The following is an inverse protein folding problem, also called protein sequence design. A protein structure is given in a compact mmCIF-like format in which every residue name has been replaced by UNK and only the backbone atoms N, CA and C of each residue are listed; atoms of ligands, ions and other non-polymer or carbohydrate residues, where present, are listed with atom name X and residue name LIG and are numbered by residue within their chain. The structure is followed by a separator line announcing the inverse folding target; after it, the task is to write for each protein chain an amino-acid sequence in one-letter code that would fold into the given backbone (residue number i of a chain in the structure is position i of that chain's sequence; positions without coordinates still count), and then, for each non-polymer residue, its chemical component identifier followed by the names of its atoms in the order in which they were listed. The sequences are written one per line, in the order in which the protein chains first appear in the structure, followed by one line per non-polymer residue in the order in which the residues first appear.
data_IF_075302567209
#
_entry.id   IF_075302567209
#
_cell.length_a   1.000
_cell.length_b   1.000
_cell.length_c   1.000
_cell.angle_alpha   90.00
_cell.angle_beta   90.00
_cell.angle_gamma   90.00
#
_symmetry.space_group_name_H-M   'P 1'
#
loop_
_entity.id
_entity.type
_entity.pdbx_description
1 polymer ?
#
# COMPACT_ATOMS: atom_id res chain seq x y z
N UNK A 1 -22.68 10.71 -10.49
CA UNK A 1 -22.05 9.27 -9.85
C UNK A 1 -22.20 8.29 -10.61
N UNK A 2 -21.66 8.02 -11.44
CA UNK A 2 -21.70 6.95 -12.28
C UNK A 2 -20.91 5.90 -11.14
N UNK A 3 -21.11 5.06 -10.44
CA UNK A 3 -21.48 3.91 -9.23
C UNK A 3 -20.16 2.71 -10.17
N UNK A 4 -19.70 2.90 -8.89
CA UNK A 4 -18.58 1.61 -9.22
C UNK A 4 -18.89 0.15 -9.67
N UNK A 5 -18.41 -0.08 -10.74
CA UNK A 5 -19.03 -1.49 -10.85
C UNK A 5 -18.54 -2.69 -10.37
N UNK A 6 -19.56 -4.01 -10.39
CA UNK A 6 -19.39 -4.86 -9.65
C UNK A 6 -17.61 -5.38 -9.89
N UNK A 7 -17.11 -5.31 -10.54
CA UNK A 7 -15.58 -5.58 -10.67
C UNK A 7 -14.54 -4.80 -10.08
N UNK A 8 -14.75 -3.49 -10.17
CA UNK A 8 -14.19 -2.20 -9.39
C UNK A 8 -14.48 -2.71 -8.30
N UNK A 9 -15.52 -2.52 -7.64
CA UNK A 9 -15.77 -2.79 -6.22
C UNK A 9 -15.05 -4.05 -5.54
N UNK A 10 -15.09 -5.28 -6.27
CA UNK A 10 -14.41 -6.56 -5.92
C UNK A 10 -12.98 -6.43 -5.66
N UNK A 11 -12.20 -5.52 -6.98
CA UNK A 11 -11.00 -5.05 -7.07
C UNK A 11 -9.93 -4.30 -5.99
N UNK A 12 -11.24 -3.37 -5.92
CA UNK A 12 -10.80 -2.24 -4.23
C UNK A 12 -10.90 -3.02 -2.99
N UNK A 13 -11.33 -3.90 -2.84
CA UNK A 13 -12.08 -4.96 -1.52
C UNK A 13 -10.64 -5.55 -1.31
N UNK A 14 -9.61 -6.32 -2.40
CA UNK A 14 -8.99 -7.30 -2.21
C UNK A 14 -7.75 -6.17 -2.28
N UNK A 15 -7.66 -5.04 -2.96
CA UNK A 15 -6.64 -4.17 -2.93
C UNK A 15 -6.53 -3.64 -1.44
N UNK A 16 -7.45 -3.08 -0.96
CA UNK A 16 -7.37 -2.62 0.79
C UNK A 16 -6.83 -3.90 1.69
N UNK A 17 -7.80 -5.25 1.48
CA UNK A 17 -7.42 -6.64 1.85
C UNK A 17 -5.99 -6.79 2.26
N UNK A 18 -5.88 -6.92 0.73
CA UNK A 18 -3.83 -7.35 0.54
C UNK A 18 -2.90 -6.12 1.64
N UNK A 19 -3.42 -4.85 1.41
CA UNK A 19 -2.73 -3.97 1.97
C UNK A 19 -2.63 -4.00 3.93
N UNK A 20 -3.69 -4.31 4.13
CA UNK A 20 -3.81 -4.10 5.67
C UNK A 20 -3.36 -6.05 5.89
N UNK A 21 -3.67 -6.85 5.38
CA UNK A 21 -3.07 -8.28 5.63
C UNK A 21 -1.34 -8.14 5.80
N UNK A 22 -0.75 -7.34 4.85
CA UNK A 22 1.13 -7.33 4.57
C UNK A 22 1.22 -6.43 6.03
N UNK A 23 0.28 -5.59 6.40
CA UNK A 23 0.75 -4.56 7.40
C UNK A 23 0.32 -5.57 8.75
N UNK A 24 -0.85 -6.15 9.19
CA UNK A 24 -0.91 -7.36 10.05
C UNK A 24 0.23 -8.60 10.04
N UNK A 25 0.94 -8.73 9.49
CA UNK A 25 2.16 -9.71 9.18
C UNK A 25 3.41 -8.96 8.66
N UNK A 26 3.30 -7.63 9.47
CA UNK A 26 4.42 -6.89 10.09
C UNK A 26 5.43 -6.35 8.66
N UNK A 27 5.04 -6.46 7.24
CA UNK A 27 5.37 -5.90 6.39
C UNK A 27 5.48 -4.23 6.39
N UNK A 28 5.73 -3.63 7.32
CA UNK A 28 6.39 -2.17 7.74
C UNK A 28 7.27 -1.49 7.74
N UNK A 29 8.24 -0.88 7.36
CA UNK A 29 9.62 -0.18 7.97
C UNK A 29 9.03 1.12 9.14
N UNK A 30 9.52 1.08 9.96
CA UNK A 30 9.80 2.21 11.03
C UNK A 30 10.79 2.81 10.66
N UNK A 31 10.98 4.34 10.49
CA UNK A 31 11.65 5.31 10.33
C UNK A 31 12.07 6.47 11.36
N UNK A 32 12.90 6.35 12.35
CA UNK A 32 13.10 7.19 13.42
C UNK A 32 14.31 8.04 13.43
N UNK A 33 14.54 9.09 14.10
CA UNK A 33 15.60 10.02 13.83
C UNK A 33 17.05 9.81 14.03
N UNK A 34 17.04 8.72 14.80
CA UNK A 34 18.25 8.20 15.49
C UNK A 34 18.81 7.21 14.47
N UNK A 35 18.13 6.89 13.28
CA UNK A 35 18.50 5.46 12.43
C UNK A 35 19.45 5.90 11.50
N UNK A 36 21.07 5.77 11.30
CA UNK A 36 21.53 6.45 10.58
C UNK A 36 21.67 5.29 9.03
N UNK A 37 21.81 5.56 7.77
CA UNK A 37 21.95 4.71 6.96
C UNK A 37 23.78 4.75 6.53
N UNK A 38 24.03 4.05 6.21
CA UNK A 38 25.66 3.39 5.79
C UNK A 38 26.60 4.82 5.51
N UNK A 39 25.54 5.72 5.41
CA UNK A 39 26.78 7.04 4.84
C UNK A 39 26.19 8.07 5.68
N UNK A 40 26.04 7.93 7.06
CA UNK A 40 25.94 9.08 7.99
C UNK A 40 24.29 9.72 7.92
N UNK A 41 23.56 9.48 6.33
CA UNK A 41 22.46 10.13 6.32
C UNK A 41 21.29 9.90 7.26
N UNK A 42 20.48 10.37 7.91
CA UNK A 42 19.69 10.01 8.06
C UNK A 42 18.26 9.62 7.35
N UNK A 43 17.63 8.53 7.80
CA UNK A 43 16.67 7.58 6.91
C UNK A 43 15.49 9.02 6.91
N UNK A 44 15.25 9.91 8.35
CA UNK A 44 14.19 10.58 9.03
C UNK A 44 14.50 12.01 8.12
N UNK A 45 15.65 12.15 7.19
CA UNK A 45 15.81 13.82 7.11
C UNK A 45 14.77 13.57 5.67
N UNK A 46 13.97 14.71 5.05
CA UNK A 46 13.14 15.29 4.43
C UNK A 46 13.85 16.04 3.51
N UNK A 47 14.28 15.47 1.74
CA UNK A 47 14.07 16.56 0.67
C UNK A 47 13.45 17.14 0.37
N UNK A 48 13.75 18.73 0.35
CA UNK A 48 12.83 19.67 -0.50
C UNK A 48 12.71 19.65 -1.76
N UNK A 49 11.71 19.46 -2.00
CA UNK A 49 11.39 19.64 -3.42
C UNK A 49 9.86 20.71 -3.76
N UNK A 50 10.61 21.23 -4.65
CA UNK A 50 9.66 22.45 -4.98
C UNK A 50 8.79 23.09 -4.45
N UNK A 51 10.20 24.21 -3.79
CA UNK A 51 9.38 25.24 -2.76
C UNK A 51 8.44 24.47 -1.49
N UNK A 52 7.35 24.36 -1.45
CA UNK A 52 7.08 23.85 -0.31
C UNK A 52 6.94 22.59 0.02
N UNK A 53 7.23 21.51 -1.18
CA UNK A 53 7.02 20.15 -0.71
C UNK A 53 8.54 19.44 -0.06
N UNK A 54 8.51 18.48 0.74
CA UNK A 54 9.81 18.03 1.59
C UNK A 54 8.89 16.38 1.60
N UNK A 55 10.09 15.76 0.40
CA UNK A 55 9.62 13.71 0.46
C UNK A 55 10.68 13.26 1.10
N UNK A 56 10.21 12.08 1.65
CA UNK A 56 11.10 11.22 2.20
C UNK A 56 11.83 10.17 1.03
N UNK A 57 12.58 8.95 1.34
CA UNK A 57 12.58 7.96 1.05
C UNK A 57 11.82 6.93 0.42
N UNK A 58 10.37 7.39 0.65
CA UNK A 58 9.69 6.02 0.58
C UNK A 58 8.28 6.45 0.47
N UNK A 59 7.29 6.36 -0.31
CA UNK A 59 5.46 6.84 -0.82
C UNK A 59 5.28 5.53 -0.06
N UNK A 60 3.62 6.02 0.23
CA UNK A 60 2.67 5.15 0.88
C UNK A 60 3.40 4.53 2.43
N UNK A 61 3.05 6.08 3.19
CA UNK A 61 3.00 5.69 4.81
C UNK A 61 2.16 5.15 4.76
N UNK A 62 2.16 4.46 5.95
CA UNK A 62 0.91 3.76 6.80
C UNK A 62 0.02 5.07 7.29
N UNK A 63 -1.17 4.50 7.16
CA UNK A 63 -2.39 5.29 7.66
C UNK A 63 -3.15 4.67 8.23
N UNK A 64 -3.13 3.62 8.56
CA UNK A 64 -4.02 2.34 9.03
C UNK A 64 -4.05 2.35 10.22
N UNK A 65 -4.76 2.84 11.01
CA UNK A 65 -5.28 3.38 12.59
C UNK A 65 -5.43 1.87 13.42
N UNK A 66 -5.67 0.46 12.68
CA UNK A 66 -6.06 -0.68 13.11
C UNK A 66 -5.32 -1.24 13.31
N UNK A 67 -3.95 -1.28 13.14
CA UNK A 67 -3.15 -2.26 13.13
C UNK A 67 -2.14 -2.47 14.40
N UNK A 68 -2.19 -3.80 14.77
CA UNK A 68 -1.29 -4.14 16.37
C UNK A 68 -0.06 -4.40 15.49
N UNK A 69 1.26 -4.30 16.17
CA UNK A 69 1.98 -5.26 16.21
C UNK A 69 2.12 -6.69 16.25
N UNK A 70 2.55 -6.85 15.19
CA UNK A 70 2.49 -8.88 15.71
C UNK A 70 2.93 -9.13 16.21
N UNK A 71 2.53 -10.38 17.66
CA UNK A 71 3.91 -10.90 18.47
C UNK A 71 4.82 -10.80 18.48
N UNK A 72 6.01 -10.56 18.61
CA UNK A 72 7.57 -10.61 18.25
C UNK A 72 8.04 -9.67 17.73
N UNK A 73 7.64 -8.99 16.80
CA UNK A 73 7.91 -7.72 16.14
C UNK A 73 8.17 -6.81 17.22
N UNK A 74 9.67 -5.86 16.87
CA UNK A 74 10.00 -4.97 18.08
C UNK A 74 9.14 -3.67 18.01
N UNK A 75 8.69 -2.97 17.49
CA UNK A 75 8.09 -1.97 17.43
C UNK A 75 6.51 -1.37 16.49
N UNK A 76 5.62 -1.10 17.34
CA UNK A 76 4.36 -0.31 16.56
C UNK A 76 4.87 -0.13 15.51
N UNK A 77 3.55 0.53 14.85
CA UNK A 77 3.84 1.27 14.05
C UNK A 77 4.30 2.74 14.51
N UNK A 78 4.67 3.71 13.81
CA UNK A 78 4.89 5.05 13.99
C UNK A 78 4.09 5.89 13.58
N UNK A 79 3.04 6.67 14.61
CA UNK A 79 2.08 7.20 13.82
C UNK A 79 3.13 8.65 13.43
N UNK A 80 2.59 9.43 12.28
CA UNK A 80 3.34 10.41 11.70
C UNK A 80 2.79 11.76 12.35
N UNK A 81 3.63 12.23 13.58
CA UNK A 81 2.71 13.09 14.25
C UNK A 81 3.19 14.86 14.21
N UNK A 82 4.66 14.68 13.70
CA UNK A 82 4.94 16.22 12.97
C UNK A 82 6.37 15.74 12.05
N UNK A 83 7.13 17.51 12.07
CA UNK A 83 8.51 17.73 11.77
C UNK A 83 9.36 17.92 13.05
N UNK A 84 10.85 17.76 12.78
CA UNK A 84 11.58 18.50 13.06
C UNK A 84 12.45 19.56 12.17
N UNK A 85 12.55 20.67 12.17
CA UNK A 85 12.90 21.63 11.82
C UNK A 85 13.94 22.39 12.53
N UNK A 86 15.40 22.20 12.10
CA UNK A 86 16.72 22.17 12.79
C UNK A 86 16.39 21.65 14.39
N UNK A 87 16.10 20.76 14.27
CA UNK A 87 15.74 19.99 15.66
C UNK A 87 14.73 20.01 16.84
N UNK A 88 14.01 20.97 16.07
CA UNK A 88 12.92 21.63 17.10
C UNK A 88 11.39 21.12 16.32
N UNK A 89 10.82 20.25 17.22
CA UNK A 89 9.70 20.00 16.88
C UNK A 89 8.53 21.00 16.50
N UNK A 90 7.84 20.27 15.49
CA UNK A 90 6.61 21.02 14.58
C UNK A 90 5.83 20.12 14.76
N UNK A 91 4.72 20.14 15.24
CA UNK A 91 3.39 19.15 15.14
C UNK A 91 2.57 19.84 13.85
N UNK A 92 1.60 18.45 13.53
CA UNK A 92 0.86 19.19 12.10
C UNK A 92 0.21 20.14 12.19
N UNK A 93 0.15 20.86 11.31
CA UNK A 93 -0.75 22.46 10.96
C UNK A 93 -0.36 23.26 12.11
N UNK A 94 0.46 22.84 13.18
CA UNK A 94 1.39 24.08 14.32
C UNK A 94 1.81 25.31 13.47
N UNK A 95 1.79 26.77 14.01
CA UNK A 95 2.59 27.63 13.63
C UNK A 95 4.09 27.21 14.34
N UNK A 96 4.74 27.62 12.98
CA UNK A 96 4.99 28.55 11.89
C UNK A 96 4.97 28.35 10.48
N UNK A 97 5.19 27.14 10.38
CA UNK A 97 4.90 26.11 9.71
C UNK A 97 4.13 25.53 8.52
N UNK A 98 3.07 25.06 9.89
CA UNK A 98 1.68 24.49 9.16
C UNK A 98 2.04 23.62 8.29
N UNK A 99 2.70 22.57 8.92
CA UNK A 99 3.49 21.01 7.91
C UNK A 99 1.75 20.34 7.88
N UNK A 100 1.95 19.50 6.93
CA UNK A 100 0.66 19.10 6.53
C UNK A 100 1.36 17.45 6.01
N UNK A 101 1.08 16.24 6.08
CA UNK A 101 1.35 14.84 5.65
C UNK A 101 0.51 14.64 4.50
N UNK A 102 1.39 14.06 3.77
CA UNK A 102 0.68 13.22 2.56
C UNK A 102 0.89 12.07 2.50
N UNK A 103 0.13 11.31 3.45
CA UNK A 103 0.46 9.79 3.54
C UNK A 103 0.67 8.82 1.85
N UNK A 104 0.03 9.28 1.27
CA UNK A 104 -0.36 8.48 -0.12
C UNK A 104 1.27 8.64 -0.83
N UNK A 105 1.79 9.73 -1.17
CA UNK A 105 2.94 10.37 -1.15
C UNK A 105 4.81 10.35 -0.30
N UNK A 106 4.31 10.22 0.43
CA UNK A 106 4.85 9.82 1.38
C UNK A 106 6.16 11.22 1.88
N UNK A 107 5.51 12.51 1.86
CA UNK A 107 5.94 13.69 2.04
C UNK A 107 5.39 14.56 2.92
N UNK A 108 5.66 15.76 3.11
CA UNK A 108 5.13 16.81 3.94
C UNK A 108 5.11 18.37 2.74
N UNK A 109 3.41 19.08 3.02
CA UNK A 109 3.31 20.21 2.57
C UNK A 109 3.02 20.87 3.19
N UNK A 110 4.17 22.15 3.33
CA UNK A 110 4.09 23.55 4.02
C UNK A 110 3.35 24.71 3.67
N UNK A 111 2.36 25.34 4.22
CA UNK A 111 2.10 26.80 3.96
C UNK A 111 2.96 27.60 4.12
N UNK A 112 3.72 27.85 4.96
CA UNK A 112 5.07 28.62 5.26
C UNK A 112 6.17 27.73 5.15
N UNK A 113 6.83 27.28 3.96
CA UNK A 113 8.09 26.86 3.88
C UNK A 113 9.29 27.36 4.65
N UNK A 114 9.97 26.08 5.54
CA UNK A 114 11.00 26.67 6.08
C UNK A 114 12.42 27.44 5.45
N UNK A 115 13.53 27.94 6.04
CA UNK A 115 14.57 28.39 5.57
C UNK A 115 14.90 27.47 4.44
N UNK A 116 15.91 28.04 3.25
CA UNK A 116 16.07 26.68 2.51
C UNK A 116 17.45 26.11 3.13
N UNK A 117 18.19 26.26 4.21
CA UNK A 117 19.40 25.67 4.74
C UNK A 117 18.68 24.80 5.44
N UNK A 118 17.52 24.94 5.95
CA UNK A 118 16.84 24.26 7.08
C UNK A 118 16.94 22.87 7.09
N UNK A 119 17.27 22.19 7.96
CA UNK A 119 17.03 20.65 7.83
C UNK A 119 15.69 20.14 8.22
N UNK A 120 15.16 19.27 7.48
CA UNK A 120 13.72 19.17 8.05
C UNK A 120 13.95 17.44 8.21
N UNK A 121 13.21 16.93 9.16
CA UNK A 121 13.29 15.32 8.95
C UNK A 121 12.15 15.08 9.86
N UNK A 122 11.52 13.56 9.98
CA UNK A 122 10.35 12.96 10.01
C UNK A 122 10.24 11.74 10.76
N UNK A 123 9.98 11.70 11.82
CA UNK A 123 9.06 9.65 11.95
C UNK A 123 8.34 9.38 11.35
N UNK A 124 8.18 8.21 10.67
CA UNK A 124 7.15 7.76 10.08
C UNK A 124 7.20 6.24 9.59
N UNK A 125 6.21 5.59 9.19
CA UNK A 125 6.29 3.86 9.36
C UNK A 125 5.51 4.37 7.21
N UNK A 126 6.59 3.35 6.85
CA UNK A 126 5.79 3.08 5.24
C UNK A 126 5.84 1.66 5.01
N UNK A 127 4.15 1.30 4.14
CA UNK A 127 5.04 -0.08 4.02
C UNK A 127 5.21 -0.39 2.66
N UNK A 128 6.21 -1.69 3.28
CA UNK A 128 7.06 -2.60 2.76
C UNK A 128 6.20 -3.17 1.40
N UNK A 129 5.27 -3.78 1.07
CA UNK A 129 5.13 -4.41 0.33
C UNK A 129 3.79 -3.23 -0.95
N UNK A 130 3.62 -3.17 -2.07
CA UNK A 130 3.03 -1.80 -2.63
C UNK A 130 2.04 -2.75 -3.60
N UNK A 131 0.87 -2.85 -2.92
CA UNK A 131 -0.20 -3.42 -3.82
C UNK A 131 -1.02 -2.50 -4.81
N UNK A 132 -1.32 -2.93 -5.89
CA UNK A 132 -1.36 -2.13 -7.26
C UNK A 132 -1.95 -3.19 -8.41
N UNK A 133 -2.49 -2.80 -9.45
CA UNK A 133 -3.32 -3.06 -10.56
C UNK A 133 -2.34 -3.20 -11.64
N UNK A 134 -2.83 -3.84 -12.96
CA UNK A 134 -2.19 -4.55 -14.06
C UNK A 134 -2.25 -2.66 -14.51
N UNK A 135 -3.10 -2.03 -14.61
CA UNK A 135 -3.81 -0.66 -14.82
C UNK A 135 -2.77 0.55 -14.62
N UNK A 136 -2.24 -0.03 -13.34
CA UNK A 136 -1.71 1.33 -12.54
C UNK A 136 -0.45 2.10 -12.88
N UNK A 137 0.17 3.29 -13.02
CA UNK A 137 1.32 3.98 -13.07
C UNK A 137 1.94 3.05 -12.57
N UNK A 138 1.97 2.50 -11.40
CA UNK A 138 3.41 1.64 -10.70
C UNK A 138 3.76 0.22 -11.84
N UNK A 139 2.47 -0.26 -12.11
CA UNK A 139 2.71 -1.68 -13.35
C UNK A 139 3.70 -1.04 -14.66
N UNK A 140 2.89 -0.21 -15.44
CA UNK A 140 3.72 0.79 -16.26
C UNK A 140 5.11 1.25 -16.16
N UNK A 141 5.66 1.67 -14.97
CA UNK A 141 6.93 1.92 -14.59
C UNK A 141 7.32 0.62 -14.44
N UNK A 142 7.24 -0.08 -14.04
CA UNK A 142 7.83 -1.54 -13.64
C UNK A 142 7.93 -2.11 -15.32
N UNK A 143 7.06 -2.37 -16.02
CA UNK A 143 7.03 -3.14 -17.48
C UNK A 143 7.95 -2.35 -18.14
N UNK A 144 8.45 -0.66 -17.68
CA UNK A 144 8.99 0.05 -18.66
C UNK A 144 10.94 -0.73 -18.57
N UNK A 145 10.32 -0.30 -17.01
CA UNK A 145 12.16 -0.72 -16.19
C UNK A 145 12.64 -1.98 -16.71
N UNK A 146 11.68 -3.17 -16.38
CA UNK A 146 11.76 -4.86 -17.11
C UNK A 146 12.27 -4.68 -18.68
N UNK A 147 11.73 -4.12 -19.18
CA UNK A 147 12.12 -4.04 -20.80
C UNK A 147 13.35 -3.44 -20.88
N UNK A 148 13.84 -2.60 -19.96
CA UNK A 148 14.98 -1.87 -20.92
C UNK A 148 16.88 -2.29 -19.72
N UNK A 149 16.52 -3.42 -19.54
CA UNK A 149 17.64 -4.36 -18.86
C UNK A 149 18.16 -2.83 -18.18
N UNK A 150 17.21 -2.84 -17.24
CA UNK A 150 18.38 -1.36 -16.06
C UNK A 150 17.98 -1.91 -14.85
N UNK A 151 18.27 -3.09 -14.11
CA UNK A 151 17.77 -3.61 -12.89
C UNK A 151 18.21 -2.62 -12.36
N UNK A 152 17.28 -2.30 -11.30
CA UNK A 152 17.62 -1.55 -10.06
C UNK A 152 19.33 -1.56 -9.44
N UNK A 153 20.25 -0.94 -10.01
CA UNK A 153 21.39 -0.66 -9.98
C UNK A 153 21.73 -1.31 -8.14
N UNK A 154 22.41 -2.02 -8.24
CA UNK A 154 22.82 -2.41 -6.87
C UNK A 154 23.97 -1.55 -6.44
N UNK A 155 24.08 -0.41 -5.88
CA UNK A 155 25.34 0.52 -6.40
C UNK A 155 24.72 1.91 -5.54
N UNK A 156 24.77 1.95 -4.48
CA UNK A 156 25.74 2.95 -3.70
C UNK A 156 24.92 4.38 -3.43
N UNK A 157 23.75 4.68 -4.36
CA UNK A 157 23.15 6.05 -3.66
C UNK A 157 21.68 6.02 -3.90
N UNK A 158 21.92 6.98 -2.73
CA UNK A 158 20.07 6.95 -1.89
C UNK A 158 19.49 7.70 -2.76
N UNK A 159 19.02 7.84 -3.96
CA UNK A 159 18.46 8.48 -4.79
C UNK A 159 17.33 9.14 -4.34
N UNK A 160 17.68 10.13 -3.43
CA UNK A 160 16.10 11.18 -3.22
C UNK A 160 15.51 11.72 -4.39
N UNK A 161 14.94 11.97 -4.40
CA UNK A 161 13.31 12.22 -3.82
C UNK A 161 12.88 11.19 -4.17
N UNK A 162 11.77 10.87 -3.26
CA UNK A 162 10.30 10.36 -3.40
C UNK A 162 9.64 9.13 -3.84
N UNK A 163 9.84 7.87 -3.81
CA UNK A 163 9.36 7.19 -3.87
C UNK A 163 8.57 6.21 -4.92
N UNK A 164 8.89 6.79 -6.16
CA UNK A 164 8.46 6.18 -7.49
C UNK A 164 10.11 5.75 -8.17
N UNK A 165 10.65 5.49 -7.65
CA UNK A 165 12.27 4.40 -7.92
C UNK A 165 11.81 3.25 -7.00
N UNK A 166 11.43 3.07 -5.71
CA UNK A 166 11.14 1.98 -4.97
C UNK A 166 9.72 1.58 -5.31
N UNK A 167 9.79 0.59 -6.78
CA UNK A 167 8.80 0.11 -7.04
C UNK A 167 8.31 -1.35 -5.96
N UNK A 168 9.50 -1.77 -6.01
CA UNK A 168 9.80 -3.69 -5.26
C UNK A 168 10.23 -3.29 -3.72
N UNK A 169 9.10 -4.45 -3.26
CA UNK A 169 8.31 -5.45 -3.70
C UNK A 169 7.03 -5.13 -3.73
N UNK A 170 6.51 -5.46 -4.84
CA UNK A 170 4.84 -4.67 -5.46
C UNK A 170 4.21 -6.12 -5.73
N UNK A 171 2.76 -6.25 -5.31
CA UNK A 171 1.61 -6.96 -5.46
C UNK A 171 0.56 -6.63 -6.27
N UNK A 172 0.42 -7.66 -7.76
CA UNK A 172 -0.32 -6.85 -9.21
C UNK A 172 -1.52 -7.29 -8.93
N UNK A 173 -2.80 -6.74 -9.07
CA UNK A 173 -3.89 -7.68 -8.67
C UNK A 173 -4.31 -7.98 -10.24
N UNK A 174 -4.38 -8.47 -10.71
CA UNK A 174 -5.19 -9.03 -12.25
C UNK A 174 -6.73 -9.79 -12.36
N UNK A 175 -7.28 -9.62 -12.45
CA UNK A 175 -9.07 -9.95 -12.76
C UNK A 175 -8.78 -10.66 -13.68
N UNK A 176 -9.14 -12.07 -14.00
CA UNK A 176 -8.84 -12.61 -15.57
C UNK A 176 -10.23 -12.97 -15.49
N UNK A 177 -10.97 -13.82 -15.13
CA UNK A 177 -12.35 -14.37 -15.86
C UNK A 177 -12.82 -14.37 -14.66
N UNK A 178 -14.61 -14.31 -15.14
CA UNK A 178 -16.11 -14.35 -14.55
C UNK A 178 -16.94 -14.85 -15.35
N UNK A 179 -17.31 -15.68 -14.38
CA UNK A 179 -18.47 -17.21 -14.36
C UNK A 179 -19.62 -16.60 -13.32
N UNK A 180 -21.10 -17.00 -14.03
CA UNK A 180 -21.99 -17.04 -12.71
C UNK A 180 -22.61 -18.23 -12.91
N UNK A 181 -23.10 -18.73 -11.92
CA UNK A 181 -23.57 -19.66 -11.25
C UNK A 181 -24.83 -19.72 -10.74
N UNK A 182 -26.19 -20.54 -11.15
CA UNK A 182 -27.54 -20.43 -10.15
C UNK A 182 -27.39 -20.81 -9.27
N UNK A 183 -27.69 -20.55 -8.01
CA UNK A 183 -27.74 -21.45 -6.66
C UNK A 183 -28.56 -22.43 -6.64
N UNK A 184 -30.06 -21.85 -6.47
CA UNK A 184 -30.86 -22.45 -6.85
C UNK A 184 -32.61 -21.68 -7.66
N UNK A 185 -33.18 -22.51 -8.37
CA UNK A 185 -34.12 -21.79 -8.60
C UNK A 185 -34.72 -20.73 -7.79
N UNK A 186 -35.34 -19.74 -7.83
CA UNK A 186 -35.33 -18.11 -6.96
C UNK A 186 -34.42 -18.07 -5.70
N UNK A 187 -33.01 -18.69 -6.06
CA UNK A 187 -31.85 -19.07 -5.02
C UNK A 187 -30.67 -17.69 -5.01
N UNK A 188 -30.72 -16.81 -6.14
CA UNK A 188 -30.10 -15.78 -6.41
C UNK A 188 -28.58 -16.54 -6.94
N UNK A 189 -27.87 -15.74 -7.05
CA UNK A 189 -26.41 -16.12 -8.41
C UNK A 189 -25.22 -16.30 -7.58
N UNK A 190 -24.60 -16.89 -8.05
CA UNK A 190 -23.24 -17.06 -7.67
C UNK A 190 -22.23 -16.74 -8.44
N UNK A 191 -21.04 -15.99 -7.97
CA UNK A 191 -20.58 -15.24 -9.01
C UNK A 191 -18.94 -15.86 -8.87
N UNK A 192 -18.76 -16.28 -9.62
CA UNK A 192 -16.81 -16.74 -9.16
C UNK A 192 -15.99 -16.12 -10.24
N UNK A 193 -14.95 -15.72 -9.85
CA UNK A 193 -13.98 -14.64 -10.60
C UNK A 193 -12.67 -15.43 -9.96
N UNK A 194 -11.59 -15.04 -11.41
CA UNK A 194 -10.59 -15.55 -10.91
C UNK A 194 -10.07 -14.90 -11.15
N UNK A 195 -8.40 -14.78 -10.06
CA UNK A 195 -7.57 -13.04 -10.39
C UNK A 195 -6.50 -13.77 -10.07
N UNK A 196 -5.30 -13.38 -10.39
CA UNK A 196 -4.20 -13.22 -10.50
C UNK A 196 -3.39 -12.28 -9.60
N UNK A 197 -2.67 -12.90 -8.50
CA UNK A 197 -1.86 -12.04 -7.71
C UNK A 197 0.24 -12.47 -8.47
N UNK A 198 0.42 -11.58 -9.30
CA UNK A 198 1.86 -11.47 -9.73
C UNK A 198 2.07 -10.47 -8.63
N UNK A 199 3.63 -11.20 -7.93
CA UNK A 199 4.45 -10.73 -6.59
C UNK A 199 5.80 -10.50 -7.52
N UNK A 200 6.04 -9.39 -7.84
CA UNK A 200 7.35 -8.72 -8.20
C UNK A 200 8.61 -8.41 -6.92
N UNK A 201 9.68 -9.28 -6.76
CA UNK A 201 10.15 -8.39 -5.19
C UNK A 201 12.04 -8.52 -6.21
N UNK A 202 12.88 -7.35 -5.61
CA UNK A 202 14.05 -7.55 -5.42
C UNK A 202 14.85 -9.03 -4.83
N UNK A 203 14.48 -9.24 -3.80
CA UNK A 203 14.88 -10.48 -3.30
C UNK A 203 14.09 -11.95 -3.18
N UNK A 204 14.93 -13.21 -2.93
CA UNK A 204 14.07 -14.20 -3.18
C UNK A 204 13.14 -14.05 -2.39
N UNK A 205 13.68 -14.45 -0.69
CA UNK A 205 12.82 -14.45 0.31
C UNK A 205 11.64 -13.69 0.38
N UNK A 206 11.90 -11.90 0.13
CA UNK A 206 10.99 -11.46 -0.23
C UNK A 206 9.66 -11.70 -0.81
N UNK A 207 9.87 -12.38 -1.80
CA UNK A 207 8.88 -12.95 -3.08
C UNK A 207 8.35 -14.14 -2.62
N UNK A 208 9.21 -14.77 -1.29
CA UNK A 208 8.33 -16.00 -0.94
C UNK A 208 8.07 -15.46 0.70
N UNK A 209 8.32 -14.50 1.42
CA UNK A 209 7.76 -14.23 2.55
C UNK A 209 6.13 -13.68 2.23
N UNK A 210 6.20 -13.21 0.91
CA UNK A 210 4.69 -12.65 0.64
C UNK A 210 4.21 -13.21 0.17
N UNK A 211 4.00 -14.43 -0.68
CA UNK A 211 3.63 -15.26 -1.51
C UNK A 211 3.20 -16.64 -0.35
N UNK A 212 3.68 -16.67 0.56
CA UNK A 212 3.52 -17.61 2.00
C UNK A 212 1.93 -16.92 2.57
N UNK A 213 2.08 -15.41 2.80
CA UNK A 213 1.14 -14.45 3.30
C UNK A 213 0.08 -14.46 2.56
N UNK A 214 -0.32 -15.02 1.33
CA UNK A 214 -1.20 -14.15 0.40
C UNK A 214 -1.52 -15.55 0.36
N UNK A 215 -0.84 -17.04 0.07
CA UNK A 215 -1.27 -18.33 0.20
C UNK A 215 -1.95 -18.87 1.65
N UNK A 216 -1.72 -18.41 2.62
CA UNK A 216 -2.26 -18.45 3.75
C UNK A 216 -3.27 -17.82 4.44
N UNK A 217 -3.93 -16.74 3.18
CA UNK A 217 -5.24 -16.95 3.30
C UNK A 217 -6.33 -17.48 2.33
N UNK A 218 -5.95 -19.10 1.59
CA UNK A 218 -6.62 -20.22 1.49
C UNK A 218 -7.81 -20.52 2.25
N UNK A 219 -9.62 -20.51 1.95
CA UNK A 219 -10.50 -20.34 2.81
C UNK A 219 -10.90 -19.33 3.49
N UNK A 220 -10.21 -18.36 3.77
CA UNK A 220 -10.82 -16.77 4.09
C UNK A 220 -11.66 -16.43 3.63
N UNK A 221 -12.52 -15.44 4.55
CA UNK A 221 -13.69 -14.69 4.27
C UNK A 221 -13.21 -13.32 4.54
N UNK A 222 -13.48 -12.49 3.52
CA UNK A 222 -13.21 -11.14 3.19
C UNK A 222 -14.61 -10.34 3.48
N UNK A 223 -14.93 -9.64 4.56
CA UNK A 223 -16.37 -8.61 4.17
C UNK A 223 -15.97 -7.67 3.36
N UNK A 224 -16.61 -7.31 2.21
CA UNK A 224 -16.39 -6.44 1.67
C UNK A 224 -17.34 -5.24 2.02
N UNK A 225 -16.64 -4.13 1.12
CA UNK A 225 -17.03 -2.80 1.36
C UNK A 225 -17.72 -2.70 0.38
N UNK A 226 -18.61 -1.39 0.22
CA UNK A 226 -19.53 -0.65 -0.81
C UNK A 226 -18.82 0.53 -0.75
N UNK A 227 -17.72 0.17 -1.72
CA UNK A 227 -17.05 1.98 -2.55
C UNK A 227 -18.18 2.63 -3.19
N UNK A 228 -19.14 2.52 -3.05
CA UNK A 228 -20.09 3.31 -3.67
C UNK A 228 -20.66 4.06 -2.73
N UNK A 229 -20.49 3.89 -1.43
CA UNK A 229 -21.24 4.56 -0.39
C UNK A 229 -19.74 5.22 0.62
N UNK A 230 -18.77 4.45 0.26
CA UNK A 230 -17.76 5.03 1.39
C UNK A 230 -17.51 6.30 0.82
N UNK A 231 -16.99 7.64 2.08
CA UNK A 231 -16.91 8.72 1.99
C UNK A 231 -15.12 8.63 1.28
N UNK A 232 -14.85 10.13 0.84
CA UNK A 232 -13.15 10.24 0.55
C UNK A 232 -12.75 10.36 2.27
N UNK A 233 -11.61 9.26 2.19
CA UNK A 233 -11.20 8.85 3.41
C UNK A 233 -9.86 9.92 3.77
N UNK A 234 -9.00 10.16 2.83
CA UNK A 234 -7.91 11.02 2.20
C UNK A 234 -8.54 12.44 1.61
N UNK A 235 -7.62 13.54 2.04
CA UNK A 235 -7.72 15.15 1.40
C UNK A 235 -7.50 14.92 0.02
N UNK A 236 -7.32 15.75 -0.61
CA UNK A 236 -6.66 16.06 -2.09
C UNK A 236 -5.09 15.82 -1.81
N UNK A 237 -4.57 16.80 -0.54
CA UNK A 237 -2.97 17.06 -0.36
C UNK A 237 -3.02 15.31 0.54
N UNK A 238 -3.75 14.39 0.91
CA UNK A 238 -2.81 13.11 1.44
C UNK A 238 -2.87 13.19 2.89
N UNK A 239 -3.46 14.02 3.51
CA UNK A 239 -3.92 14.18 5.27
C UNK A 239 -4.95 13.06 5.02
N UNK A 240 -5.65 13.06 6.53
CA UNK A 240 -6.74 12.76 7.04
C UNK A 240 -7.87 13.38 6.55
N UNK A 241 -9.43 12.30 5.66
CA UNK A 241 -10.20 13.48 6.06
C UNK A 241 -11.20 13.52 6.89
N UNK A 242 -11.76 14.27 7.34
CA UNK A 242 -12.98 14.68 8.55
C UNK A 242 -13.64 13.57 8.62
N UNK A 243 -13.56 12.93 7.59
CA UNK A 243 -14.58 11.63 7.64
C UNK A 243 -13.81 10.39 7.32
N UNK A 244 -12.54 10.14 7.82
CA UNK A 244 -11.80 9.14 7.51
C UNK A 244 -12.11 7.64 8.62
N UNK A 245 -12.15 6.19 8.39
CA UNK A 245 -12.42 5.83 8.96
C UNK A 245 -11.81 4.07 8.25
N UNK A 246 -11.11 3.55 9.38
CA UNK A 246 -10.18 2.41 8.99
C UNK A 246 -10.60 1.39 8.58
N UNK A 247 -9.60 0.53 7.39
CA UNK A 247 -10.78 -0.18 6.64
C UNK A 247 -11.90 -1.56 7.51
N UNK A 248 -11.33 -1.80 9.08
CA UNK A 248 -12.40 -2.59 9.56
C UNK A 248 -13.49 -1.39 10.29
N UNK A 249 -13.74 -0.43 9.75
CA UNK A 249 -14.54 0.46 10.63
C UNK A 249 -15.52 0.44 9.12
N UNK A 250 -14.75 0.75 7.72
CA UNK A 250 -15.52 0.80 6.58
C UNK A 250 -16.33 -0.35 6.61
N UNK A 251 -15.69 -1.50 6.57
CA UNK A 251 -16.25 -3.37 7.00
C UNK A 251 -17.33 -3.16 7.74
N UNK A 252 -17.35 -2.32 8.56
CA UNK A 252 -18.89 -2.59 9.51
C UNK A 252 -19.86 -1.36 8.98
N UNK A 253 -19.60 -0.28 8.52
CA UNK A 253 -20.41 0.91 8.05
C UNK A 253 -21.04 0.63 6.72
N UNK A 254 -19.85 0.46 5.99
CA UNK A 254 -20.38 0.08 4.39
C UNK A 254 -20.66 -1.37 3.95
N UNK A 255 -20.95 -2.15 4.70
CA UNK A 255 -20.84 -3.74 4.38
C UNK A 255 -21.73 -3.91 2.98
N UNK A 256 -20.89 -4.54 2.17
CA UNK A 256 -21.89 -4.91 0.92
C UNK A 256 -21.87 -6.52 0.68
N UNK A 257 -21.21 -7.37 0.82
CA UNK A 257 -21.34 -9.05 0.82
C UNK A 257 -19.87 -9.61 1.16
N UNK A 258 -20.10 -10.60 1.46
CA UNK A 258 -18.67 -11.53 1.72
C UNK A 258 -18.42 -12.04 0.33
N UNK A 259 -16.94 -11.62 0.65
CA UNK A 259 -15.92 -12.56 -0.72
C UNK A 259 -15.01 -13.71 -0.08
N UNK A 260 -15.43 -14.77 -0.97
CA UNK A 260 -15.01 -16.29 -0.40
C UNK A 260 -13.54 -16.48 -1.38
N UNK A 261 -12.29 -16.71 -0.23
CA UNK A 261 -11.65 -17.07 -0.96
C UNK A 261 -11.31 -18.31 -1.34
N UNK A 262 -11.74 -19.22 -2.45
CA UNK A 262 -12.12 -20.58 -2.34
C UNK A 262 -10.82 -21.13 -2.69
N UNK A 263 -9.48 -21.07 -3.34
CA UNK A 263 -8.62 -22.26 -3.54
C UNK A 263 -7.60 -20.89 -4.21
N UNK A 264 -6.45 -21.10 -3.92
CA UNK A 264 -5.51 -20.74 -3.93
C UNK A 264 -4.46 -21.46 -4.50
N UNK A 265 -3.56 -21.27 -5.58
CA UNK A 265 -2.78 -21.98 -6.47
C UNK A 265 -1.62 -21.44 -7.04
N UNK A 266 -0.57 -21.38 -6.09
CA UNK A 266 0.97 -21.34 -7.16
C UNK A 266 1.41 -21.87 -8.19
N UNK A 267 1.29 -20.70 -9.10
CA UNK A 267 1.96 -21.31 -10.66
C UNK A 267 3.24 -21.23 -10.73
N UNK A 268 3.66 -19.93 -10.69
CA UNK A 268 5.25 -19.30 -10.83
C UNK A 268 5.87 -19.15 -9.71
N UNK A 269 7.02 -19.79 -9.60
CA UNK A 269 8.31 -18.93 -9.13
C UNK A 269 9.46 -18.66 -10.03
N UNK A 270 10.10 -17.87 -10.25
CA UNK A 270 11.14 -17.66 -11.43
C UNK A 270 12.39 -16.45 -11.11
N UNK A 271 12.94 -16.37 -11.82
CA UNK A 271 13.77 -15.24 -11.55
C UNK A 271 14.03 -14.91 -13.30
N UNK A 272 13.89 -13.39 -13.41
CA UNK A 272 13.65 -12.94 -14.89
C UNK A 272 13.84 -11.74 -14.74
N UNK A 273 15.08 -11.45 -15.93
CA UNK A 273 15.83 -10.11 -15.56
C UNK A 273 15.81 -9.32 -14.57
N UNK A 274 16.79 -10.11 -13.19
CA UNK A 274 17.21 -9.97 -11.64
C UNK A 274 15.88 -9.26 -11.17
N UNK A 275 14.79 -9.83 -11.52
CA UNK A 275 13.76 -9.68 -10.64
C UNK A 275 12.86 -11.10 -9.94
N UNK A 276 12.46 -11.04 -8.62
CA UNK A 276 12.17 -12.49 -8.40
C UNK A 276 10.57 -12.09 -8.68
N UNK A 277 10.12 -13.16 -9.53
CA UNK A 277 8.68 -13.20 -10.01
C UNK A 277 7.84 -14.84 -9.13
N UNK A 278 6.56 -14.50 -8.52
CA UNK A 278 5.88 -15.42 -7.75
C UNK A 278 4.39 -14.89 -8.81
N UNK A 279 3.40 -16.05 -9.28
CA UNK A 279 2.62 -15.85 -9.77
C UNK A 279 1.33 -17.45 -8.92
N UNK A 280 0.23 -16.58 -8.07
CA UNK A 280 -0.49 -17.49 -7.20
C UNK A 280 -2.04 -16.85 -7.88
N UNK A 281 -2.56 -18.19 -8.52
CA UNK A 281 -4.13 -18.00 -8.89
C UNK A 281 -5.24 -18.26 -7.99
N UNK A 282 -6.16 -17.36 -7.74
CA UNK A 282 -7.20 -17.66 -6.85
C UNK A 282 -8.40 -17.77 -7.56
N UNK A 283 -9.48 -18.33 -6.74
CA UNK A 283 -10.88 -18.75 -7.55
C UNK A 283 -11.56 -18.11 -5.90
N UNK A 284 -12.16 -16.91 -6.48
CA UNK A 284 -13.25 -16.54 -5.50
C UNK A 284 -15.13 -16.63 -6.06
N UNK A 285 -15.31 -16.35 -5.01
CA UNK A 285 -17.12 -16.74 -4.54
C UNK A 285 -17.20 -15.52 -3.88
N UNK A 286 -18.45 -15.22 -4.52
CA UNK A 286 -19.56 -13.80 -4.12
C UNK A 286 -20.81 -14.12 -4.05
N UNK A 287 -21.67 -14.26 -3.38
CA UNK A 287 -23.26 -14.48 -3.63
C UNK A 287 -23.92 -13.35 -2.97
N UNK A 288 -24.73 -13.17 -4.21
CA UNK A 288 -25.44 -12.52 -4.37
C UNK A 288 -26.55 -12.26 -3.79
N UNK A 289 -27.50 -12.06 -3.23
CA UNK A 289 -28.84 -12.27 -3.07
C UNK A 289 -29.72 -11.76 -3.85
N UNK A 290 -30.83 -11.90 -4.03
CA UNK A 290 -31.83 -10.77 -4.81
C UNK A 290 -32.51 -9.94 -4.07
#
# INVERSE_FOLDING_TARGET
MIGIGFTSNIRYNLKQYCEKLFLDNGFYTNVTRNIDFYDETSLANLRRVEGIYYESIANEWVYETDISAPSGFPSPILPVSGVWINGSFHANNSHPYYPSPDYLRGRYIFRNPPPQDATVEAEYSYKDVKVDFVDSHTFNILMSRFLTNAPYSSSESIIYPSGLERILPVVIIEPTTRNHFPRQIGGGKIIKEYISFFVFAARDYERDAIIDVIFGQAREVIKAVDYNSVPEIMTFEGDYSSTYKNYTQLQSDHFWTNIYIDELVIRERDLLNNIYRGRIDAQLSVYLRD
#
